data_IF_481639957570
#
_entry.id   IF_481639957570
#
_cell.length_a   1.000
_cell.length_b   1.000
_cell.length_c   1.000
_cell.angle_alpha   90.00
_cell.angle_beta   90.00
_cell.angle_gamma   90.00
#
_symmetry.space_group_name_H-M   'P 1'
#
loop_
_entity.id
_entity.type
_entity.pdbx_description
1 polymer ?
#
# COMPACT_ATOMS: atom_id res chain seq x y z
N UNK A 1 4.35 -9.06 12.25
CA UNK A 1 3.56 -8.56 11.23
C UNK A 1 4.40 -7.64 10.11
N UNK A 2 3.88 -8.31 9.37
CA UNK A 2 4.25 -7.89 8.27
C UNK A 2 4.22 -5.91 8.04
N UNK A 3 5.30 -5.38 7.67
CA UNK A 3 5.01 -3.77 7.28
C UNK A 3 3.38 -3.54 5.88
N UNK A 4 4.29 -4.38 5.15
CA UNK A 4 2.43 -4.35 4.18
C UNK A 4 2.17 -5.92 3.81
N UNK A 5 1.01 -6.05 3.61
CA UNK A 5 -0.19 -6.74 4.10
C UNK A 5 -0.97 -6.93 2.33
N UNK A 6 -0.67 -8.27 1.93
CA UNK A 6 -1.31 -8.99 0.37
C UNK A 6 -2.47 -9.47 1.59
N UNK A 7 -3.76 -9.42 1.27
CA UNK A 7 -4.82 -9.90 1.87
C UNK A 7 -4.99 -11.66 1.41
N UNK A 8 -5.39 -12.75 2.11
CA UNK A 8 -5.55 -13.95 1.41
C UNK A 8 -6.59 -13.83 0.31
N UNK A 9 -7.60 -13.52 -0.25
CA UNK A 9 -8.23 -13.21 -0.91
C UNK A 9 -7.79 -12.85 -2.53
N UNK A 10 -7.14 -12.05 -2.35
CA UNK A 10 -5.96 -11.21 -3.07
C UNK A 10 -4.72 -12.49 -3.63
N UNK A 11 -4.28 -12.64 -2.63
CA UNK A 11 -3.05 -13.67 -3.16
C UNK A 11 -4.10 -14.81 -3.97
N UNK A 12 -5.19 -15.51 -2.73
CA UNK A 12 -5.76 -16.45 -3.87
C UNK A 12 -5.89 -16.46 -5.15
N UNK A 13 -6.58 -14.96 -5.62
CA UNK A 13 -7.22 -14.77 -6.92
C UNK A 13 -6.46 -14.16 -7.62
N UNK A 14 -4.77 -13.79 -7.48
CA UNK A 14 -3.58 -13.46 -8.17
C UNK A 14 -3.76 -12.14 -8.36
N UNK A 15 -4.79 -11.01 -8.26
CA UNK A 15 -5.18 -9.79 -8.49
C UNK A 15 -5.46 -9.53 -7.19
N UNK A 16 -5.61 -7.78 -7.09
CA UNK A 16 -6.48 -6.72 -6.17
C UNK A 16 -5.51 -6.17 -6.06
N UNK A 17 -5.41 -5.50 -4.26
CA UNK A 17 -4.58 -4.56 -3.33
C UNK A 17 -3.81 -4.97 -2.08
N UNK A 18 -2.55 -4.03 -2.07
CA UNK A 18 -2.30 -4.41 -1.11
C UNK A 18 -2.20 -3.13 0.05
N UNK A 19 -1.95 -3.81 1.48
CA UNK A 19 -2.52 -2.93 3.00
C UNK A 19 -1.28 -2.66 3.26
N UNK A 20 -0.90 -1.20 3.10
CA UNK A 20 0.31 -0.67 3.98
C UNK A 20 -0.50 -0.63 5.42
N UNK A 21 0.76 -0.80 6.19
CA UNK A 21 -0.08 -1.00 7.94
C UNK A 21 0.77 -0.19 8.59
N UNK A 22 1.80 0.64 7.90
CA UNK A 22 2.94 1.14 8.97
C UNK A 22 2.42 2.69 9.09
N UNK A 23 1.20 3.49 8.19
CA UNK A 23 0.64 4.70 8.58
C UNK A 23 -0.13 4.99 10.33
N UNK A 24 0.69 5.83 11.09
CA UNK A 24 0.00 5.90 12.59
C UNK A 24 -1.55 6.87 12.11
N UNK A 25 -2.29 6.66 13.27
CA UNK A 25 -3.65 7.14 13.05
C UNK A 25 -3.66 8.74 12.67
N UNK A 26 -2.60 9.33 13.08
CA UNK A 26 -2.33 10.81 13.07
C UNK A 26 -2.02 11.54 11.42
N UNK A 27 -1.24 10.33 11.05
CA UNK A 27 -0.45 11.01 9.36
C UNK A 27 -1.57 11.34 8.45
N UNK A 28 -1.32 12.56 8.06
CA UNK A 28 -1.74 13.47 6.69
C UNK A 28 -1.98 12.45 5.80
N UNK A 29 -3.29 12.02 5.42
CA UNK A 29 -3.57 11.61 4.55
C UNK A 29 -3.36 11.63 3.03
N UNK A 30 -3.28 12.93 2.67
CA UNK A 30 -2.88 13.71 1.22
C UNK A 30 -1.31 13.24 0.92
N UNK A 31 -0.41 13.57 1.92
CA UNK A 31 0.87 13.62 2.16
C UNK A 31 1.43 11.87 1.91
N UNK A 32 0.70 10.93 3.00
CA UNK A 32 0.33 9.26 2.79
C UNK A 32 0.21 9.22 0.94
N UNK A 33 -0.54 9.70 0.64
CA UNK A 33 -1.74 9.02 -0.76
C UNK A 33 -0.19 9.40 -1.78
N UNK A 34 0.58 10.92 -2.00
CA UNK A 34 0.98 11.18 -2.72
C UNK A 34 2.42 10.23 -2.25
N UNK A 35 2.73 10.01 -1.43
CA UNK A 35 4.33 9.36 -1.59
C UNK A 35 3.62 7.91 -1.76
N UNK A 36 2.92 6.98 -1.48
CA UNK A 36 2.80 5.79 -1.93
C UNK A 36 2.25 5.66 -3.86
N UNK A 37 1.70 6.59 -4.06
CA UNK A 37 1.35 6.78 -5.62
C UNK A 37 2.96 7.02 -6.12
N UNK A 38 3.62 8.13 -5.61
CA UNK A 38 4.77 8.68 -6.21
C UNK A 38 5.68 7.18 -6.55
N UNK A 39 6.08 6.48 -5.45
CA UNK A 39 7.00 5.61 -5.09
C UNK A 39 6.37 4.03 -5.79
N UNK A 40 5.28 4.42 -6.01
CA UNK A 40 4.88 2.94 -6.42
C UNK A 40 4.87 3.09 -8.40
N UNK A 41 3.91 4.02 -8.59
CA UNK A 41 3.95 4.45 -10.19
C UNK A 41 5.22 4.93 -10.46
N UNK A 42 6.10 5.65 -9.75
CA UNK A 42 7.30 5.90 -10.62
C UNK A 42 8.27 4.99 -11.16
N UNK A 43 8.20 3.47 -9.91
CA UNK A 43 8.93 2.51 -10.08
C UNK A 43 8.38 1.41 -11.14
N UNK A 44 7.26 1.67 -11.99
CA UNK A 44 7.18 1.13 -13.60
C UNK A 44 7.34 1.77 -14.68
N UNK A 45 8.16 2.63 -14.27
CA UNK A 45 8.36 3.81 -15.53
C UNK A 45 10.04 3.14 -16.28
#
# INVERSE_FOLDING_TARGET
>A
GASIRIPWQVAKDGKGYIEDRRPNANADPYVLSALLTNTICSALG
#
